data_IF_446889921704
#
_entry.id   IF_446889921704
#
_cell.length_a   1.000
_cell.length_b   1.000
_cell.length_c   1.000
_cell.angle_alpha   90.00
_cell.angle_beta   90.00
_cell.angle_gamma   90.00
#
_symmetry.space_group_name_H-M   'P 1'
#
loop_
_entity.id
_entity.type
_entity.pdbx_description
1 polymer ?
#
# COMPACT_ATOMS: atom_id res chain seq x y z
N UNK A 1 8.06 -28.39 41.82
CA UNK A 1 8.10 -26.94 41.15
C UNK A 1 9.61 -26.73 40.22
N UNK A 2 10.76 -27.48 40.27
CA UNK A 2 11.99 -26.99 39.31
C UNK A 2 11.69 -27.23 37.99
N UNK A 3 10.48 -28.51 37.82
CA UNK A 3 10.46 -29.12 36.37
C UNK A 3 9.43 -27.83 35.69
N UNK A 4 8.73 -27.08 36.72
CA UNK A 4 7.56 -26.56 35.46
C UNK A 4 8.27 -25.04 35.50
N UNK A 5 9.03 -24.48 36.37
CA UNK A 5 10.57 -23.25 36.28
C UNK A 5 11.07 -23.30 34.82
N UNK A 6 11.68 -24.51 34.89
CA UNK A 6 12.55 -24.57 33.68
C UNK A 6 11.88 -24.92 32.32
N UNK A 7 10.32 -25.32 32.30
CA UNK A 7 9.22 -25.27 31.14
C UNK A 7 9.04 -23.99 30.89
N UNK A 8 8.74 -23.64 32.18
CA UNK A 8 8.16 -21.88 31.76
C UNK A 8 9.19 -20.77 31.06
N UNK A 9 10.30 -21.06 31.42
CA UNK A 9 11.29 -20.25 30.79
C UNK A 9 11.72 -20.59 29.87
N UNK A 10 11.71 -21.83 29.22
CA UNK A 10 12.21 -22.24 27.94
C UNK A 10 11.30 -21.77 26.75
N UNK A 11 9.79 -22.17 27.75
CA UNK A 11 8.60 -21.13 26.81
C UNK A 11 9.31 -20.15 26.45
N UNK A 12 9.16 -19.32 27.18
CA UNK A 12 9.53 -17.96 27.52
C UNK A 12 10.66 -17.40 25.88
N UNK A 13 11.92 -18.08 26.29
CA UNK A 13 13.01 -17.55 25.42
C UNK A 13 12.51 -18.70 23.94
N UNK A 14 11.94 -19.26 23.84
CA UNK A 14 11.27 -19.86 22.38
C UNK A 14 10.39 -18.84 21.75
N UNK A 15 9.20 -18.08 22.78
CA UNK A 15 8.40 -17.14 22.48
C UNK A 15 9.59 -15.49 22.06
N UNK A 16 10.02 -15.57 22.77
CA UNK A 16 11.02 -14.27 22.38
C UNK A 16 11.72 -14.50 21.27
N UNK A 17 12.58 -15.27 21.15
CA UNK A 17 13.33 -15.77 20.19
C UNK A 17 12.10 -15.62 17.99
N UNK A 18 11.00 -16.40 18.51
CA UNK A 18 10.00 -16.32 17.72
C UNK A 18 9.74 -14.70 17.55
N UNK A 19 9.22 -13.57 18.36
CA UNK A 19 8.99 -12.66 18.36
C UNK A 19 10.08 -11.68 17.67
N UNK A 20 10.92 -12.29 18.29
CA UNK A 20 12.17 -11.62 17.51
C UNK A 20 12.50 -12.21 16.21
N UNK A 21 12.35 -12.54 15.37
CA UNK A 21 12.28 -13.48 14.48
C UNK A 21 10.84 -13.01 13.26
N UNK A 22 10.05 -12.67 14.16
CA UNK A 22 8.83 -12.20 13.12
C UNK A 22 9.37 -11.05 12.95
N UNK A 23 9.45 -10.02 14.50
CA UNK A 23 9.70 -8.73 14.06
C UNK A 23 10.84 -8.40 13.18
N UNK A 24 11.67 -9.12 13.18
CA UNK A 24 13.20 -9.18 11.98
C UNK A 24 12.37 -9.60 10.14
N UNK A 25 11.78 -10.44 10.44
CA UNK A 25 10.67 -10.85 9.03
C UNK A 25 9.96 -9.09 8.80
N UNK A 26 9.23 -8.93 9.16
CA UNK A 26 8.40 -7.95 9.00
C UNK A 26 9.06 -6.40 8.98
N UNK A 27 10.21 -6.40 9.78
CA UNK A 27 10.88 -5.24 9.64
C UNK A 27 11.94 -5.41 8.50
N UNK A 28 12.57 -6.52 7.52
CA UNK A 28 13.20 -6.50 6.85
C UNK A 28 12.24 -6.83 5.22
N UNK A 29 10.85 -6.87 5.61
CA UNK A 29 9.92 -6.55 4.00
C UNK A 29 9.54 -5.46 4.12
N UNK A 30 9.62 -5.17 5.81
CA UNK A 30 9.17 -3.53 5.47
C UNK A 30 10.33 -2.60 4.84
N UNK A 31 11.77 -2.62 5.53
CA UNK A 31 12.86 -1.92 5.16
C UNK A 31 13.22 -1.69 3.85
N UNK A 32 12.36 -2.69 2.74
CA UNK A 32 12.57 -2.55 1.75
C UNK A 32 11.13 -2.01 0.85
N UNK A 33 10.52 -1.55 1.42
CA UNK A 33 9.35 -0.26 1.05
C UNK A 33 10.81 1.06 0.67
N UNK A 34 11.23 1.53 0.20
CA UNK A 34 11.71 2.93 -0.40
C UNK A 34 10.54 3.64 -0.34
N UNK A 35 11.49 4.29 0.97
CA UNK A 35 10.97 5.44 1.27
C UNK A 35 11.08 6.49 0.46
N UNK A 36 10.62 7.03 -0.75
CA UNK A 36 10.72 7.89 -1.85
C UNK A 36 10.39 9.16 -0.91
N UNK A 37 11.77 10.09 -1.10
CA UNK A 37 11.98 11.31 -0.55
C UNK A 37 10.45 12.24 -1.55
N UNK A 38 9.66 12.63 -1.17
CA UNK A 38 8.66 13.57 -1.77
C UNK A 38 9.99 14.51 -2.39
N UNK A 39 10.69 15.46 -1.78
CA UNK A 39 11.34 16.43 -2.28
C UNK A 39 12.41 15.81 -3.22
N UNK A 40 12.38 14.22 -3.82
CA UNK A 40 13.03 14.35 -4.89
C UNK A 40 12.05 14.16 -6.06
N UNK A 41 10.55 13.49 -5.98
CA UNK A 41 9.76 12.83 -6.63
C UNK A 41 9.01 14.39 -7.01
N UNK A 42 9.27 15.46 -6.10
CA UNK A 42 8.73 16.71 -6.52
C UNK A 42 9.51 17.94 -7.21
N UNK A 43 10.49 17.44 -7.30
CA UNK A 43 12.17 18.43 -7.82
C UNK A 43 12.16 17.84 -8.88
N UNK A 44 11.69 16.60 -10.04
CA UNK A 44 12.17 15.85 -11.11
C UNK A 44 13.60 15.81 -11.19
N UNK A 45 13.96 15.04 -12.17
CA UNK A 45 15.43 14.75 -12.20
C UNK A 45 16.69 15.33 -12.81
N UNK A 46 16.13 16.97 -12.91
CA UNK A 46 17.09 18.02 -13.56
C UNK A 46 17.75 18.92 -13.31
N UNK A 47 17.98 19.00 -12.15
CA UNK A 47 18.78 19.71 -11.37
C UNK A 47 20.46 19.31 -10.99
N UNK A 48 21.17 19.87 -11.32
CA UNK A 48 22.36 19.23 -11.42
C UNK A 48 22.74 20.05 -10.07
N UNK A 49 23.91 19.16 -9.19
CA UNK A 49 23.95 19.40 -7.84
C UNK A 49 25.00 20.85 -7.83
N UNK A 50 24.68 21.72 -7.33
CA UNK A 50 25.81 22.85 -6.96
C UNK A 50 27.53 22.34 -6.57
N UNK A 51 28.10 23.36 -7.26
CA UNK A 51 29.61 22.39 -7.68
C UNK A 51 30.45 22.71 -6.18
N UNK A 52 30.71 21.62 -5.74
CA UNK A 52 31.70 22.09 -4.13
C UNK A 52 32.72 22.28 -4.45
N UNK A 53 33.14 23.78 -3.83
CA UNK A 53 34.30 24.04 -3.70
C UNK A 53 35.15 23.45 -2.46
N UNK A 54 36.70 23.47 -2.07
CA UNK A 54 36.71 22.67 -1.34
C UNK A 54 36.27 22.88 0.00
N UNK A 55 35.81 22.15 0.69
CA UNK A 55 35.38 21.98 1.85
C UNK A 55 36.42 21.41 2.96
N UNK A 56 36.75 22.49 3.81
CA UNK A 56 37.77 22.06 4.94
C UNK A 56 36.95 21.08 5.74
N UNK A 57 38.04 20.38 6.25
CA UNK A 57 37.43 19.39 7.15
C UNK A 57 36.71 20.15 9.30
N UNK A 58 35.63 20.52 8.80
CA UNK A 58 34.71 20.58 9.80
C UNK A 58 34.12 18.79 10.36
N UNK A 59 34.63 18.06 11.71
CA UNK A 59 34.29 17.06 12.11
C UNK A 59 32.85 16.92 12.37
N UNK A 60 32.32 16.37 11.67
CA UNK A 60 31.01 15.76 11.29
C UNK A 60 30.29 15.50 13.02
N UNK A 61 29.33 16.12 13.42
CA UNK A 61 28.63 15.65 14.27
C UNK A 61 28.01 14.29 14.44
N UNK A 62 28.31 13.47 15.62
CA UNK A 62 27.47 11.84 15.67
C UNK A 62 26.58 11.91 15.00
N UNK A 63 26.19 10.63 14.37
CA UNK A 63 24.68 10.49 14.29
C UNK A 63 23.34 10.70 15.31
N UNK A 64 22.91 11.64 15.36
CA UNK A 64 21.71 11.56 16.21
C UNK A 64 20.69 10.83 15.80
N UNK A 65 20.36 9.89 16.95
CA UNK A 65 19.40 9.14 16.70
C UNK A 65 17.89 9.62 16.56
N UNK A 66 17.30 8.85 15.20
CA UNK A 66 16.02 9.56 15.13
C UNK A 66 14.95 9.62 16.31
N UNK A 67 14.89 10.77 16.21
CA UNK A 67 13.44 11.34 17.40
C UNK A 67 12.31 10.94 16.91
N UNK A 68 11.48 10.05 17.25
CA UNK A 68 10.02 9.93 16.76
C UNK A 68 9.56 11.08 16.60
N UNK A 69 8.68 11.70 15.25
CA UNK A 69 8.05 12.79 15.15
C UNK A 69 7.61 13.06 16.25
N UNK A 70 7.55 14.21 16.61
CA UNK A 70 6.58 15.58 17.54
C UNK A 70 5.48 16.33 16.88
N UNK A 71 5.29 15.89 15.96
CA UNK A 71 4.14 16.70 14.89
C UNK A 71 3.49 15.74 14.30
N UNK A 72 2.13 15.97 13.99
CA UNK A 72 1.20 14.93 13.09
C UNK A 72 1.61 14.64 11.88
N UNK A 73 1.78 13.26 11.12
CA UNK A 73 2.33 13.14 9.90
C UNK A 73 0.94 12.47 9.20
N UNK A 74 0.96 13.35 7.76
CA UNK A 74 0.24 12.87 6.61
C UNK A 74 0.90 11.77 5.93
N UNK A 75 0.38 10.81 5.75
CA UNK A 75 0.27 9.35 4.53
C UNK A 75 -0.33 8.98 4.09
N UNK A 76 0.05 9.55 2.77
CA UNK A 76 -0.72 9.61 1.13
C UNK A 76 -0.22 7.87 0.84
N UNK A 77 -1.13 7.22 0.96
CA UNK A 77 -1.37 5.58 0.37
C UNK A 77 -2.06 5.61 -0.98
N UNK A 78 -1.07 4.65 -1.61
CA UNK A 78 -1.86 4.61 -3.66
C UNK A 78 -2.04 3.45 -3.67
N UNK A 79 -3.03 2.82 -3.94
CA UNK A 79 -3.25 1.22 -4.46
C UNK A 79 -3.17 1.83 -6.15
N UNK A 80 -1.89 1.11 -7.10
CA UNK A 80 -1.91 1.50 -8.23
C UNK A 80 -2.56 -0.13 -8.97
N UNK A 81 -3.18 0.08 -9.75
CA UNK A 81 -3.35 -1.16 -10.84
C UNK A 81 -1.96 -1.17 -12.13
N UNK A 82 -1.11 -0.52 -11.77
CA UNK A 82 -0.20 -1.45 -12.47
C UNK A 82 0.11 -2.72 -12.87
N UNK A 83 0.69 -2.68 -13.56
CA UNK A 83 0.76 -4.36 -14.08
C UNK A 83 2.04 -4.68 -14.58
N UNK A 84 3.33 -3.74 -13.89
CA UNK A 84 4.71 -4.15 -14.59
C UNK A 84 5.38 -5.32 -14.21
N UNK A 85 4.49 -5.72 -12.80
CA UNK A 85 4.87 -7.04 -12.20
C UNK A 85 4.86 -8.35 -13.02
N UNK A 86 3.90 -8.30 -14.42
CA UNK A 86 3.68 -9.11 -14.92
C UNK A 86 4.44 -9.76 -15.88
N UNK A 87 4.87 -11.54 -15.56
CA UNK A 87 6.08 -11.88 -16.38
C UNK A 87 5.67 -13.35 -16.80
N UNK A 88 4.62 -13.74 -16.33
CA UNK A 88 4.17 -15.38 -16.79
C UNK A 88 2.99 -15.02 -17.30
N UNK A 89 2.97 -16.29 -18.08
CA UNK A 89 1.31 -16.66 -18.54
C UNK A 89 0.29 -16.42 -17.53
N UNK A 90 0.56 -16.97 -16.68
CA UNK A 90 -0.18 -17.04 -15.17
C UNK A 90 -0.61 -15.81 -14.62
N UNK A 91 -0.03 -14.94 -14.74
CA UNK A 91 0.12 -13.32 -14.47
C UNK A 91 -0.85 -13.11 -15.27
N UNK A 92 -0.77 -12.95 -16.47
CA UNK A 92 -1.70 -12.44 -18.10
C UNK A 92 -3.02 -12.74 -17.69
N UNK A 93 -3.31 -14.40 -17.27
CA UNK A 93 -4.73 -14.67 -16.93
C UNK A 93 -5.42 -14.13 -15.95
N UNK A 94 -4.38 -13.55 -14.43
CA UNK A 94 -4.96 -13.43 -12.87
C UNK A 94 -5.33 -11.40 -13.06
N UNK A 95 -4.38 -10.89 -14.01
CA UNK A 95 -4.27 -9.05 -14.04
C UNK A 95 -4.53 -8.90 -15.35
N UNK A 96 -4.10 -9.76 -16.53
CA UNK A 96 -4.17 -8.83 -17.44
C UNK A 96 -2.66 -8.16 -18.29
N UNK A 97 -2.65 -7.86 -19.40
CA UNK A 97 -2.04 -7.24 -19.89
C UNK A 97 -1.68 -5.75 -19.68
N UNK A 98 -0.58 -5.21 -19.90
CA UNK A 98 -0.37 -3.21 -19.40
C UNK A 98 -0.16 -2.09 -20.91
N UNK A 99 -1.44 -1.93 -20.83
CA UNK A 99 -1.69 -0.91 -22.40
C UNK A 99 -2.00 0.33 -22.01
N UNK A 100 -2.25 0.92 -20.94
CA UNK A 100 -2.56 2.49 -20.42
C UNK A 100 -1.72 3.05 -19.14
N UNK A 101 -1.80 3.93 -19.03
CA UNK A 101 -0.82 4.70 -18.07
C UNK A 101 -1.84 4.36 -16.67
N UNK A 102 -0.82 3.96 -15.84
CA UNK A 102 -1.06 3.50 -14.51
C UNK A 102 -1.85 4.56 -13.85
N UNK A 103 -2.92 3.79 -13.02
CA UNK A 103 -3.99 4.59 -12.32
C UNK A 103 -4.30 4.01 -10.99
N UNK A 104 -3.92 5.58 -10.05
CA UNK A 104 -4.19 5.51 -8.41
C UNK A 104 -6.06 4.93 -8.69
N UNK A 105 -5.89 3.29 -8.17
CA UNK A 105 -7.93 3.20 -8.14
C UNK A 105 -8.19 3.16 -6.84
N UNK A 106 -7.06 2.61 -5.71
CA UNK A 106 -6.96 3.22 -4.13
C UNK A 106 -6.41 4.35 -3.78
N UNK A 107 -6.66 5.45 -3.24
CA UNK A 107 -5.81 6.95 -2.87
C UNK A 107 -6.53 6.97 -1.43
N UNK A 108 -5.96 6.95 -0.28
CA UNK A 108 -6.06 7.56 0.98
C UNK A 108 -5.14 8.08 1.72
N UNK A 109 -5.74 9.30 2.44
CA UNK A 109 -5.08 9.81 3.66
C UNK A 109 -5.01 9.55 4.82
N UNK A 110 -3.76 8.98 5.48
CA UNK A 110 -3.52 8.53 6.77
C UNK A 110 -3.11 9.61 7.54
N UNK A 111 -3.03 10.24 8.50
CA UNK A 111 -3.11 11.27 9.21
C UNK A 111 -2.44 10.45 11.14
N UNK A 112 -1.60 10.49 11.51
CA UNK A 112 -0.77 10.19 12.21
C UNK A 112 -0.31 10.68 13.40
N UNK A 113 -0.96 11.29 14.42
CA UNK A 113 -0.62 12.14 15.55
C UNK A 113 -0.28 11.39 17.01
N UNK A 114 1.14 11.46 16.89
CA UNK A 114 1.99 10.37 17.64
C UNK A 114 1.40 10.95 19.36
N UNK A 115 1.76 12.34 19.03
CA UNK A 115 1.35 12.90 20.73
C UNK A 115 -0.18 12.61 21.06
N UNK A 116 -1.23 12.43 20.23
CA UNK A 116 -2.32 12.70 20.84
C UNK A 116 -2.56 10.51 20.59
N UNK A 117 -1.99 10.49 20.13
CA UNK A 117 -2.18 8.80 19.90
C UNK A 117 -3.07 8.38 19.09
N UNK A 118 -3.24 9.05 17.66
CA UNK A 118 -4.70 9.00 16.95
C UNK A 118 -4.13 8.73 15.38
N UNK A 119 -4.69 8.02 14.76
CA UNK A 119 -4.81 7.67 13.68
C UNK A 119 -5.97 8.02 12.72
N UNK A 120 -5.92 8.66 12.03
CA UNK A 120 -7.36 8.57 10.79
C UNK A 120 -7.20 9.04 9.19
N UNK A 121 -7.80 8.20 8.79
CA UNK A 121 -8.24 7.37 7.19
C UNK A 121 -9.06 8.26 6.44
N UNK A 122 -8.88 8.80 5.53
CA UNK A 122 -9.66 9.36 4.18
C UNK A 122 -9.74 9.25 3.06
N UNK A 123 -10.55 8.09 2.73
CA UNK A 123 -10.29 7.89 1.39
C UNK A 123 -10.85 8.89 0.35
N UNK A 124 -10.10 9.51 -0.68
CA UNK A 124 -10.50 9.64 -1.99
C UNK A 124 -10.99 8.61 -2.97
N UNK A 125 -12.39 9.16 -3.23
CA UNK A 125 -12.81 8.16 -4.81
C UNK A 125 -12.31 8.31 -5.92
N UNK A 126 -11.30 6.93 -5.98
CA UNK A 126 -10.62 7.46 -7.58
C UNK A 126 -11.57 8.14 -8.41
N UNK A 127 -12.33 8.17 -8.73
CA UNK A 127 -13.32 9.03 -9.78
C UNK A 127 -14.04 10.32 -9.10
N UNK A 128 -13.36 11.04 -8.08
CA UNK A 128 -13.61 12.37 -7.85
C UNK A 128 -13.12 13.40 -8.69
N UNK A 129 -13.98 14.02 -8.99
CA UNK A 129 -13.87 15.19 -10.31
C UNK A 129 -13.26 16.37 -9.69
N UNK A 130 -12.20 16.87 -9.69
CA UNK A 130 -11.08 17.90 -9.17
C UNK A 130 -10.68 18.15 -10.36
N UNK A 131 -9.58 19.52 -9.86
CA UNK A 131 -8.61 20.38 -10.69
C UNK A 131 -7.06 19.34 -10.59
N UNK A 132 -6.73 19.47 -11.91
CA UNK A 132 -5.56 18.36 -11.95
C UNK A 132 -4.30 19.34 -11.84
N UNK A 133 -3.79 19.28 -10.96
CA UNK A 133 -2.14 19.63 -11.32
C UNK A 133 -1.17 20.18 -12.48
N UNK A 134 -1.33 21.12 -12.79
CA UNK A 134 -0.24 21.24 -14.16
C UNK A 134 -1.16 21.34 -15.19
N UNK A 135 -2.35 20.91 -15.42
CA UNK A 135 -3.14 20.40 -16.35
C UNK A 135 -4.54 21.69 -16.27
N UNK A 136 -4.96 22.47 -17.40
CA UNK A 136 -6.67 23.64 -17.77
C UNK A 136 -7.30 22.55 -17.37
N UNK A 137 -8.07 22.58 -17.00
CA UNK A 137 -9.06 22.59 -16.37
C UNK A 137 -9.41 20.43 -15.01
N UNK A 138 -10.89 19.96 -15.09
CA UNK A 138 -10.84 19.23 -13.98
C UNK A 138 -11.24 18.03 -14.75
N UNK A 139 -10.58 17.05 -13.98
CA UNK A 139 -10.22 15.61 -14.16
C UNK A 139 -10.88 14.47 -13.09
N UNK A 140 -11.31 13.07 -13.45
CA UNK A 140 -10.96 12.74 -12.25
C UNK A 140 -9.79 12.62 -11.34
N UNK A 141 -9.48 12.44 -10.23
CA UNK A 141 -8.36 12.44 -9.57
C UNK A 141 -7.73 11.22 -9.83
N UNK A 142 -7.60 10.22 -10.17
CA UNK A 142 -6.90 9.05 -10.77
C UNK A 142 -6.18 9.05 -11.91
N UNK A 143 -6.60 9.94 -12.73
CA UNK A 143 -6.11 10.78 -13.84
C UNK A 143 -4.98 11.31 -13.27
N UNK A 144 -4.58 11.77 -12.16
CA UNK A 144 -3.23 12.95 -11.79
C UNK A 144 -2.18 12.13 -11.90
N UNK A 145 -2.55 10.61 -11.45
CA UNK A 145 -1.22 9.49 -11.00
C UNK A 145 -0.76 8.97 -12.91
N UNK A 146 -1.20 9.54 -13.86
CA UNK A 146 -0.71 8.95 -15.24
C UNK A 146 0.99 9.61 -15.75
N UNK A 147 1.38 10.40 -14.96
CA UNK A 147 2.76 10.37 -14.79
C UNK A 147 3.54 10.53 -13.74
N UNK A 148 2.71 9.58 -13.07
CA UNK A 148 3.65 9.13 -11.30
C UNK A 148 2.83 9.33 -10.74
N UNK A 149 3.42 9.54 -8.76
CA UNK A 149 2.84 9.90 -7.89
C UNK A 149 2.72 11.55 -7.63
N UNK A 150 3.61 12.39 -8.61
CA UNK A 150 4.44 13.50 -8.25
C UNK A 150 2.86 14.12 -8.60
N UNK A 151 2.11 14.31 -9.53
CA UNK A 151 1.05 15.06 -9.80
C UNK A 151 -0.43 14.47 -8.89
N UNK A 152 -0.09 13.32 -8.35
CA UNK A 152 -1.33 13.39 -7.85
C UNK A 152 -1.22 13.51 -6.51
N UNK A 153 0.36 13.40 -6.10
CA UNK A 153 0.53 14.34 -4.61
C UNK A 153 -0.10 16.05 -4.81
N UNK A 154 0.43 16.55 -5.57
CA UNK A 154 0.19 17.91 -5.79
C UNK A 154 -1.24 18.48 -6.36
N UNK A 155 -1.99 17.64 -6.92
CA UNK A 155 -3.47 17.54 -7.17
C UNK A 155 -4.18 17.27 -5.99
N UNK A 156 -3.83 16.45 -4.78
CA UNK A 156 -4.41 16.56 -3.42
C UNK A 156 -3.96 17.65 -2.37
N UNK A 157 -2.84 18.42 -2.61
CA UNK A 157 -2.16 19.09 -2.11
C UNK A 157 -3.25 20.63 -2.40
N UNK A 158 -3.15 20.93 -3.57
CA UNK A 158 -3.67 21.77 -3.89
C UNK A 158 -4.94 21.93 -3.97
N UNK A 159 -6.20 20.83 -3.98
CA UNK A 159 -7.46 20.79 -3.84
C UNK A 159 -8.08 21.07 -2.30
N UNK A 160 -6.82 20.66 -1.64
CA UNK A 160 -7.69 19.89 -0.08
C UNK A 160 -7.30 20.73 1.09
N UNK A 161 -5.92 21.52 0.52
CA UNK A 161 -5.01 22.24 1.46
C UNK A 161 -4.55 21.52 2.46
N UNK A 162 -4.04 20.06 2.32
CA UNK A 162 -3.27 19.22 3.09
C UNK A 162 -2.11 18.98 2.40
N UNK A 163 -1.37 18.80 3.66
CA UNK A 163 0.33 18.87 3.64
C UNK A 163 0.78 17.27 3.06
N UNK A 164 1.25 16.29 2.06
CA UNK A 164 1.11 15.37 1.99
C UNK A 164 3.36 15.25 2.45
N UNK A 165 3.32 14.20 3.74
CA UNK A 165 5.00 14.13 4.21
C UNK A 165 5.53 12.78 3.83
N UNK A 166 4.60 11.66 3.52
CA UNK A 166 5.15 10.51 2.96
C UNK A 166 3.82 10.08 2.01
N UNK A 167 4.53 9.14 1.20
CA UNK A 167 3.98 8.65 0.05
C UNK A 167 4.40 7.01 0.11
N UNK A 168 3.28 6.26 -0.08
CA UNK A 168 3.63 5.05 -0.23
C UNK A 168 2.64 4.01 -1.43
N UNK A 169 3.15 3.32 -2.31
CA UNK A 169 2.12 2.75 -3.41
C UNK A 169 2.26 1.19 -3.00
N UNK A 170 1.30 0.73 -3.14
CA UNK A 170 1.27 -0.80 -3.00
C UNK A 170 0.64 -1.13 -4.32
N UNK A 171 1.26 -2.07 -5.49
CA UNK A 171 -0.05 -2.80 -6.59
C UNK A 171 0.27 -3.86 -6.14
N UNK A 172 -0.80 -4.98 -6.69
CA UNK A 172 -1.22 -6.04 -6.17
C UNK A 172 -0.48 -7.27 -5.97
N UNK A 173 0.94 -7.06 -6.13
CA UNK A 173 1.48 -8.48 -5.76
C UNK A 173 2.20 -7.94 -4.48
N UNK A 174 2.27 -6.31 -4.21
CA UNK A 174 2.77 -5.74 -2.97
C UNK A 174 1.71 -6.26 -1.73
N UNK A 175 0.50 -6.25 -2.29
CA UNK A 175 -0.52 -6.35 -1.57
C UNK A 175 -0.63 -7.44 -0.86
N UNK A 176 -0.61 -8.74 -1.80
CA UNK A 176 -0.74 -10.17 -1.40
C UNK A 176 0.38 -10.18 -0.34
N UNK A 177 1.91 -9.84 -0.76
CA UNK A 177 2.97 -10.10 0.23
C UNK A 177 2.70 -9.29 1.32
N UNK A 178 1.76 -8.18 1.78
CA UNK A 178 1.30 -7.82 2.82
C UNK A 178 0.83 -8.57 3.64
N UNK A 179 -0.26 -9.00 3.14
CA UNK A 179 -1.47 -10.03 3.81
C UNK A 179 -0.78 -10.95 3.92
N UNK A 180 0.00 -11.89 3.75
CA UNK A 180 0.59 -13.02 3.74
C UNK A 180 1.92 -13.07 5.01
N UNK A 181 2.74 -11.66 4.55
CA UNK A 181 3.47 -11.37 5.85
C UNK A 181 2.43 -11.14 7.11
N UNK A 182 1.59 -10.90 7.05
CA UNK A 182 0.82 -10.54 8.79
C UNK A 182 0.09 -12.08 8.93
N UNK A 183 0.30 -12.83 8.26
CA UNK A 183 -0.38 -14.11 8.78
C UNK A 183 -1.90 -13.97 7.77
N UNK A 184 -2.38 -13.51 7.13
CA UNK A 184 -3.52 -13.62 6.45
C UNK A 184 -4.77 -12.89 6.97
N UNK A 185 -5.59 -12.51 6.39
CA UNK A 185 -6.67 -11.22 7.37
C UNK A 185 -8.18 -12.27 7.35
N UNK A 186 -8.77 -12.40 8.38
CA UNK A 186 -9.73 -13.11 9.00
C UNK A 186 -10.84 -11.90 8.60
N UNK A 187 -11.71 -12.54 8.05
CA UNK A 187 -13.27 -11.99 7.38
C UNK A 187 -14.61 -12.69 7.75
N UNK A 188 -15.55 -11.83 8.67
CA UNK A 188 -16.82 -12.33 8.42
C UNK A 188 -17.55 -12.63 7.33
N UNK A 189 -18.18 -13.74 7.27
CA UNK A 189 -18.87 -14.22 5.82
C UNK A 189 -20.28 -14.40 6.15
N UNK A 190 -21.49 -14.10 5.67
CA UNK A 190 -22.61 -14.70 6.45
C UNK A 190 -22.67 -15.48 5.55
N UNK A 191 -22.65 -15.83 3.83
CA UNK A 191 -23.08 -16.58 3.18
C UNK A 191 -21.73 -16.59 2.34
N UNK A 192 -21.80 -17.81 1.31
CA UNK A 192 -20.47 -17.86 0.42
C UNK A 192 -20.84 -16.97 -0.73
N UNK A 193 -19.78 -16.09 -1.35
CA UNK A 193 -19.21 -15.34 -1.56
C UNK A 193 -18.32 -15.60 -3.33
N UNK A 194 -18.74 -15.12 -4.32
CA UNK A 194 -17.85 -15.29 -5.45
C UNK A 194 -18.20 -13.54 -6.37
N UNK A 195 -17.29 -13.53 -7.54
CA UNK A 195 -17.36 -12.20 -8.03
C UNK A 195 -17.76 -12.90 -9.71
N UNK A 196 -19.43 -13.00 -9.95
CA UNK A 196 -19.37 -13.62 -11.01
C UNK A 196 -20.52 -12.50 -12.59
N UNK A 197 -19.38 -11.82 -13.39
CA UNK A 197 -19.70 -10.66 -14.01
C UNK A 197 -19.84 -11.18 -15.13
N UNK A 198 -20.40 -10.43 -16.40
CA UNK A 198 -19.90 -10.81 -18.10
C UNK A 198 -18.83 -9.77 -17.98
N UNK A 199 -17.72 -9.83 -18.94
CA UNK A 199 -16.40 -9.22 -19.47
C UNK A 199 -17.27 -8.14 -20.35
N UNK A 200 -17.65 -8.86 -21.29
CA UNK A 200 -17.88 -8.19 -22.49
C UNK A 200 -19.23 -8.06 -23.12
N UNK A 201 -19.70 -7.35 -23.78
CA UNK A 201 -21.52 -7.76 -24.51
C UNK A 201 -21.32 -8.72 -25.13
N UNK A 202 -21.95 -9.89 -25.17
CA UNK A 202 -22.08 -11.36 -26.22
C UNK A 202 -21.26 -12.57 -25.13
N UNK A 203 -20.24 -12.03 -24.20
CA UNK A 203 -19.82 -13.13 -23.50
C UNK A 203 -20.62 -14.03 -22.28
N UNK A 204 -20.56 -15.27 -21.99
CA UNK A 204 -21.08 -15.80 -21.08
C UNK A 204 -19.85 -15.03 -19.43
N UNK A 205 -21.40 -15.15 -18.84
CA UNK A 205 -20.99 -14.62 -17.17
C UNK A 205 -19.41 -16.08 -16.42
N UNK A 206 -18.72 -15.19 -16.05
CA UNK A 206 -17.31 -15.77 -15.65
C UNK A 206 -16.85 -15.68 -14.39
N UNK A 207 -16.00 -16.08 -13.59
CA UNK A 207 -15.27 -15.28 -12.49
C UNK A 207 -14.06 -13.95 -12.96
N UNK A 208 -14.67 -12.91 -12.79
CA UNK A 208 -13.63 -11.57 -12.67
C UNK A 208 -12.88 -11.33 -12.02
N UNK A 209 -12.63 -11.47 -10.82
CA UNK A 209 -11.53 -11.37 -9.69
C UNK A 209 -10.79 -12.63 -9.06
N UNK A 210 -11.37 -13.39 -9.69
CA UNK A 210 -10.66 -15.10 -8.85
C UNK A 210 -11.69 -14.85 -7.60
N UNK A 211 -12.23 -14.35 -7.53
CA UNK A 211 -12.88 -14.38 -5.86
C UNK A 211 -14.24 -16.04 -5.94
N UNK A 212 -13.97 -16.69 -4.99
CA UNK A 212 -14.88 -18.18 -4.95
C UNK A 212 -14.65 -18.49 -3.83
N UNK A 213 -15.45 -17.76 -2.56
CA UNK A 213 -15.13 -18.60 -1.19
C UNK A 213 -16.38 -19.37 -0.81
N UNK A 214 -16.29 -20.54 -0.46
CA UNK A 214 -17.60 -21.50 -0.03
C UNK A 214 -17.85 -21.40 1.46
N UNK A 215 -16.85 -21.34 2.20
CA UNK A 215 -16.54 -20.92 3.76
C UNK A 215 -17.36 -20.01 3.96
N UNK A 216 -17.97 -19.72 5.35
CA UNK A 216 -18.93 -19.03 6.03
C UNK A 216 -18.30 -18.74 7.67
N UNK A 217 -18.67 -18.00 8.42
CA UNK A 217 -18.44 -17.01 9.58
C UNK A 217 -16.93 -16.64 9.69
N UNK A 218 -16.22 -16.77 10.26
CA UNK A 218 -14.63 -16.23 10.29
C UNK A 218 -13.84 -17.05 9.40
N UNK A 219 -13.44 -16.48 7.99
CA UNK A 219 -13.01 -16.99 7.15
C UNK A 219 -11.46 -16.61 7.32
N UNK A 220 -10.63 -17.08 7.41
CA UNK A 220 -8.99 -16.55 6.87
C UNK A 220 -8.51 -16.51 5.47
N UNK A 221 -8.27 -15.44 5.20
CA UNK A 221 -7.79 -15.06 3.70
C UNK A 221 -6.84 -15.09 3.34
N UNK A 222 -6.45 -15.70 3.01
CA UNK A 222 -4.59 -15.44 2.02
C UNK A 222 -4.57 -13.99 1.58
N UNK A 223 -3.13 -13.85 0.86
CA UNK A 223 -3.35 -12.57 -0.15
C UNK A 223 -3.93 -12.55 -1.40
N UNK A 224 -4.00 -13.98 -1.57
CA UNK A 224 -4.66 -14.00 -3.26
C UNK A 224 -5.86 -13.74 -2.66
N UNK A 225 -7.04 -14.94 -2.05
CA UNK A 225 -8.06 -14.33 -1.91
C UNK A 225 -8.31 -12.71 -0.96
N UNK A 226 -7.78 -12.64 -0.46
CA UNK A 226 -7.56 -11.00 -0.01
C UNK A 226 -8.01 -10.10 -1.03
N UNK A 227 -6.71 -10.82 -2.40
CA UNK A 227 -7.09 -9.55 -3.49
C UNK A 227 -8.35 -9.83 -4.33
N UNK A 228 -7.88 -11.39 -4.45
CA UNK A 228 -9.59 -11.31 -5.07
C UNK A 228 -10.90 -10.22 -4.69
N UNK A 229 -11.15 -10.69 -3.12
CA UNK A 229 -12.30 -9.93 -2.45
C UNK A 229 -12.19 -8.52 -2.75
N UNK A 230 -11.48 -7.92 -2.73
CA UNK A 230 -11.17 -6.25 -2.81
C UNK A 230 -11.22 -6.21 -4.33
N UNK A 231 -11.07 -6.52 -5.48
CA UNK A 231 -10.78 -6.67 -6.68
C UNK A 231 -12.21 -6.76 -7.07
N UNK A 232 -13.37 -7.56 -6.76
CA UNK A 232 -14.45 -7.79 -6.88
C UNK A 232 -15.64 -6.44 -6.84
N UNK A 233 -15.92 -6.91 -8.60
CA UNK A 233 -16.80 -5.80 -8.92
C UNK A 233 -18.38 -6.53 -8.89
N UNK A 234 -18.51 -7.62 -9.45
CA UNK A 234 -19.77 -8.08 -9.54
C UNK A 234 -20.00 -9.43 -8.25
N UNK A 235 -20.09 -9.04 -7.23
CA UNK A 235 -19.93 -9.56 -6.21
C UNK A 235 -21.40 -9.97 -5.64
N UNK A 236 -21.41 -11.42 -5.58
CA UNK A 236 -22.36 -12.81 -5.35
C UNK A 236 -22.64 -13.06 -3.86
N UNK A 237 -23.89 -12.79 -3.22
CA UNK A 237 -23.94 -13.93 -1.82
C UNK A 237 -24.99 -15.15 -2.54
N UNK A 238 -24.35 -16.34 -1.75
CA UNK A 238 -25.36 -17.49 -2.76
C UNK A 238 -26.41 -17.82 -0.86
#
# INVERSE_FOLDING_TARGET
MQRALIALNGFLVIFALAAAGWGGYVYDRVRDIDSVDLDEVLRGSDEAPPAQGPVGETSAPAPEEPQPPSAPLNFLLVGSDSRAFVDSEEDVDSFGVDESPARADTILLARVDPVAKTASLVSFPRDLYVDIAGEEGRNRINTAFAEGPAGLIQTISENFDVSIDHYVQVDFEGFKELIDAVGGIELWLSYPVRDWGRPAPGEPNRNISGLDISETTCVQLDGTQALSYVRSRHFEQL
#
